data_IF_558436985773
#
_entry.id   IF_558436985773
#
_cell.length_a   1.000
_cell.length_b   1.000
_cell.length_c   1.000
_cell.angle_alpha   90.00
_cell.angle_beta   90.00
_cell.angle_gamma   90.00
#
_symmetry.space_group_name_H-M   'P 1'
#
loop_
_entity.id
_entity.type
_entity.pdbx_description
1 polymer ?
#
# COMPACT_ATOMS: atom_id res chain seq x y z
N UNK A 1 6.06 -8.16 13.05
CA UNK A 1 5.36 -6.77 13.01
C UNK A 1 5.47 -6.12 13.87
N UNK A 2 5.68 -4.77 13.85
CA UNK A 2 6.00 -3.52 15.02
C UNK A 2 4.85 -2.94 15.54
N UNK A 3 4.35 -2.86 16.28
CA UNK A 3 2.90 -2.89 17.02
C UNK A 3 3.03 -1.16 17.28
N UNK A 4 2.77 -0.43 15.77
CA UNK A 4 2.83 1.16 15.88
C UNK A 4 1.76 1.68 15.13
N UNK A 5 0.40 2.44 16.06
CA UNK A 5 -0.51 2.81 15.17
C UNK A 5 -0.21 3.67 13.91
N UNK A 6 -0.49 3.03 13.01
CA UNK A 6 -0.60 3.46 11.11
C UNK A 6 -1.95 3.47 10.52
N UNK A 7 -1.77 4.77 9.50
CA UNK A 7 -2.67 5.16 8.86
C UNK A 7 -2.13 4.45 7.73
N UNK A 8 -3.18 3.65 7.09
CA UNK A 8 -2.90 3.20 5.70
C UNK A 8 -3.80 3.53 5.04
N UNK A 9 -3.71 4.14 3.81
CA UNK A 9 -4.11 4.83 2.33
C UNK A 9 -4.15 3.93 1.19
N UNK A 10 -5.17 3.29 0.49
CA UNK A 10 -5.21 2.66 -0.40
C UNK A 10 -6.57 2.77 -1.39
N UNK A 11 -6.52 2.84 -2.75
CA UNK A 11 -7.36 2.32 -3.50
C UNK A 11 -8.36 1.51 -3.76
N UNK A 12 -9.59 1.96 -4.17
CA UNK A 12 -10.36 0.46 -4.73
C UNK A 12 -9.25 -0.72 -5.36
N UNK A 13 -8.86 -0.16 -5.89
CA UNK A 13 -7.95 -1.51 -6.82
C UNK A 13 -6.92 -1.81 -5.81
N UNK A 14 -6.40 -1.49 -5.12
CA UNK A 14 -5.34 -1.54 -3.60
C UNK A 14 -5.88 -2.48 -3.11
N UNK A 15 -7.55 -2.55 -2.74
CA UNK A 15 -8.46 -2.90 -1.81
C UNK A 15 -9.28 -4.13 -2.61
N UNK A 16 -9.26 -4.15 -3.79
CA UNK A 16 -9.79 -5.50 -4.57
C UNK A 16 -8.58 -6.55 -4.92
N UNK A 17 -7.30 -6.09 -4.61
CA UNK A 17 -6.47 -6.80 -4.55
C UNK A 17 -6.23 -8.33 -4.04
N UNK A 18 -5.73 -9.57 -4.98
CA UNK A 18 -5.27 -10.86 -3.65
C UNK A 18 -4.29 -10.41 -2.90
N UNK A 19 -4.46 -10.61 -1.92
CA UNK A 19 -2.85 -10.70 -1.02
C UNK A 19 -2.68 -11.88 -0.54
N UNK A 20 -1.60 -12.17 0.05
CA UNK A 20 -0.79 -13.53 0.60
C UNK A 20 -1.65 -13.75 2.12
N UNK A 21 -2.11 -14.66 2.43
CA UNK A 21 -2.84 -14.81 3.53
C UNK A 21 -1.84 -13.97 4.87
N UNK A 22 -2.33 -13.39 5.96
CA UNK A 22 -1.71 -12.77 6.69
C UNK A 22 -0.55 -13.93 7.57
N UNK A 23 -0.68 -14.92 7.79
CA UNK A 23 0.22 -15.96 7.94
C UNK A 23 1.21 -16.70 7.43
N UNK A 24 0.80 -16.51 6.34
CA UNK A 24 1.79 -16.62 5.27
C UNK A 24 2.78 -15.71 4.64
N UNK A 25 2.57 -14.29 4.65
CA UNK A 25 3.58 -13.23 4.68
C UNK A 25 3.99 -12.89 5.97
N UNK A 26 3.57 -13.94 7.21
CA UNK A 26 4.01 -13.54 8.16
C UNK A 26 5.83 -14.39 8.29
N UNK A 27 4.93 -16.04 7.71
CA UNK A 27 5.69 -16.58 7.71
C UNK A 27 7.32 -16.43 6.56
N UNK A 28 7.03 -15.50 5.70
CA UNK A 28 7.72 -15.66 5.09
C UNK A 28 8.67 -14.41 5.18
N UNK A 29 8.57 -13.80 6.41
CA UNK A 29 9.66 -13.28 7.05
C UNK A 29 11.20 -13.96 7.31
N UNK A 30 12.13 -13.09 7.87
CA UNK A 30 13.60 -13.91 7.53
C UNK A 30 14.48 -13.07 9.02
N UNK A 31 13.90 -13.39 9.94
CA UNK A 31 14.86 -12.81 11.02
C UNK A 31 16.49 -12.90 10.90
N UNK A 32 17.11 -12.23 11.07
CA UNK A 32 18.63 -11.76 11.27
C UNK A 32 19.21 -11.34 12.30
N UNK A 33 20.13 -12.32 13.63
CA UNK A 33 20.56 -11.99 14.42
C UNK A 33 22.34 -11.94 14.38
N UNK A 34 22.56 -10.86 15.18
CA UNK A 34 24.69 -11.18 15.65
C UNK A 34 24.35 -12.48 16.29
N UNK A 35 25.40 -13.66 16.17
CA UNK A 35 25.86 -14.43 16.69
C UNK A 35 24.75 -16.38 16.10
N UNK A 36 23.71 -16.01 14.85
CA UNK A 36 23.28 -16.83 14.36
C UNK A 36 23.77 -17.24 13.69
N UNK A 37 23.23 -18.56 13.83
CA UNK A 37 24.19 -19.61 12.35
C UNK A 37 23.33 -19.36 11.34
N UNK A 38 23.55 -19.24 10.28
CA UNK A 38 22.68 -19.13 9.04
C UNK A 38 23.83 -19.85 7.63
N UNK A 39 23.00 -20.52 7.15
CA UNK A 39 23.39 -20.97 5.36
C UNK A 39 23.41 -20.21 4.60
N UNK A 40 24.39 -19.79 4.42
CA UNK A 40 24.74 -18.70 3.19
C UNK A 40 23.88 -18.61 1.73
N UNK A 41 23.26 -20.78 1.62
CA UNK A 41 23.35 -21.08 0.52
C UNK A 41 21.30 -20.97 0.85
N UNK A 42 21.04 -21.44 1.79
CA UNK A 42 19.36 -21.17 2.47
C UNK A 42 19.10 -20.18 2.47
N UNK A 43 20.66 -18.93 2.80
CA UNK A 43 19.70 -17.73 3.10
C UNK A 43 19.76 -16.95 1.87
N UNK A 44 20.34 -17.10 0.56
CA UNK A 44 20.38 -16.82 -0.74
C UNK A 44 18.57 -17.01 -1.57
N UNK A 45 18.61 -18.61 -1.39
CA UNK A 45 16.90 -19.34 -1.52
C UNK A 45 15.90 -19.20 -1.28
N UNK A 46 16.12 -18.45 0.39
CA UNK A 46 15.32 -17.83 1.06
C UNK A 46 15.10 -16.06 0.27
N UNK A 47 15.81 -15.65 0.26
CA UNK A 47 15.71 -14.09 -0.64
C UNK A 47 14.94 -14.29 -1.96
N UNK A 48 15.48 -15.04 -2.44
CA UNK A 48 14.88 -14.97 -3.67
C UNK A 48 13.47 -15.46 -3.53
N UNK A 49 13.24 -16.61 -2.85
CA UNK A 49 11.28 -16.81 -2.58
C UNK A 49 10.92 -15.61 -1.73
N UNK A 50 11.37 -14.75 -1.22
CA UNK A 50 10.84 -13.44 -0.87
C UNK A 50 10.72 -12.66 -1.86
N UNK A 51 11.45 -12.71 -2.97
CA UNK A 51 11.20 -11.76 -4.39
C UNK A 51 12.50 -10.60 -4.58
N UNK A 52 13.56 -11.25 -3.92
CA UNK A 52 14.82 -10.18 -3.67
C UNK A 52 15.38 -10.63 -5.13
N UNK A 53 16.00 -9.29 -5.73
CA UNK A 53 16.92 -9.56 -6.66
C UNK A 53 18.35 -9.65 -6.61
N UNK A 54 18.96 -10.94 -7.26
CA UNK A 54 20.36 -10.93 -6.59
C UNK A 54 21.43 -10.16 -8.34
N UNK A 55 22.10 -8.68 -7.41
CA UNK A 55 22.43 -8.33 -7.84
C UNK A 55 24.14 -8.27 -8.10
N UNK A 56 24.92 -7.80 -8.23
CA UNK A 56 26.68 -7.66 -8.23
C UNK A 56 26.70 -6.55 -7.02
N UNK A 57 25.69 -5.56 -6.69
CA UNK A 57 26.19 -4.55 -6.00
C UNK A 57 24.78 -4.02 -5.57
N UNK A 58 24.67 -3.95 -4.07
CA UNK A 58 23.15 -3.24 -3.70
C UNK A 58 23.13 -1.88 -4.02
N UNK A 59 22.09 -1.66 -5.00
CA UNK A 59 21.77 0.03 -4.98
C UNK A 59 20.30 0.65 -5.22
N UNK A 60 19.44 -0.67 -4.96
CA UNK A 60 17.67 0.02 -4.51
C UNK A 60 17.22 -1.39 -3.65
N UNK A 61 16.16 -1.16 -2.86
CA UNK A 61 15.09 -1.71 -1.97
C UNK A 61 14.12 -2.78 -2.53
N UNK A 62 14.97 -4.25 -2.48
CA UNK A 62 14.40 -5.00 -3.29
C UNK A 62 15.69 -5.79 -3.51
N UNK A 63 17.03 -5.69 -3.90
CA UNK A 63 18.12 -5.62 -4.13
C UNK A 63 19.06 -6.66 -3.04
N UNK A 64 19.78 -7.69 -3.38
CA UNK A 64 20.93 -8.47 -2.86
C UNK A 64 21.88 -8.61 -3.33
N UNK A 65 23.46 -8.88 -2.68
CA UNK A 65 24.30 -9.49 -3.04
C UNK A 65 25.41 -9.76 -2.49
N UNK A 66 26.24 -10.97 -2.81
CA UNK A 66 26.43 -11.95 -2.27
C UNK A 66 28.14 -11.26 -2.46
N UNK A 67 29.09 -11.58 -1.58
CA UNK A 67 30.38 -11.14 -1.44
C UNK A 67 31.49 -12.22 -0.34
N UNK A 68 31.80 -13.29 -0.74
CA UNK A 68 32.63 -14.28 0.34
C UNK A 68 31.72 -14.51 1.41
N UNK A 69 32.12 -13.98 2.19
CA UNK A 69 31.69 -13.75 3.83
C UNK A 69 30.63 -12.86 3.55
N UNK A 70 30.07 -12.12 2.87
CA UNK A 70 29.49 -11.22 2.98
C UNK A 70 28.33 -10.86 2.62
N UNK A 71 27.09 -10.26 2.70
CA UNK A 71 25.63 -10.39 1.85
C UNK A 71 25.18 -9.35 2.38
N UNK A 72 25.26 -8.31 1.44
CA UNK A 72 23.80 -7.27 1.36
C UNK A 72 22.75 -7.18 1.05
N UNK A 73 22.02 -6.50 1.81
CA UNK A 73 20.53 -6.76 1.50
C UNK A 73 19.89 -5.38 1.76
N UNK A 74 19.18 -4.93 0.70
CA UNK A 74 18.03 -3.94 0.88
C UNK A 74 16.84 -3.74 0.82
N UNK A 75 16.05 -3.87 2.49
CA UNK A 75 14.97 -4.18 2.89
C UNK A 75 14.18 -3.21 2.34
N UNK A 76 12.42 -3.25 1.77
CA UNK A 76 11.75 -2.15 1.47
C UNK A 76 11.33 -1.10 2.67
N UNK A 77 11.56 -1.79 3.83
CA UNK A 77 11.08 -0.65 4.80
C UNK A 77 12.37 -0.03 5.39
N UNK A 78 13.48 -0.06 5.21
CA UNK A 78 14.67 0.33 5.85
C UNK A 78 14.93 1.52 4.77
N UNK A 79 15.63 2.62 5.43
CA UNK A 79 16.43 3.85 4.77
C UNK A 79 17.60 3.44 4.46
N UNK A 80 18.56 2.60 5.16
CA UNK A 80 19.91 1.96 4.54
C UNK A 80 19.94 0.36 4.35
N UNK A 81 20.30 -0.12 3.52
CA UNK A 81 20.90 -1.75 2.72
C UNK A 81 21.43 -1.78 4.56
N UNK A 82 21.18 -3.54 4.24
CA UNK A 82 22.03 -4.26 5.44
C UNK A 82 22.72 -4.75 4.72
N UNK A 83 23.95 -5.04 5.67
CA UNK A 83 25.53 -5.48 5.79
C UNK A 83 25.91 -7.05 6.54
N UNK A 84 25.51 -8.02 6.09
CA UNK A 84 25.52 -9.31 7.33
C UNK A 84 27.01 -9.41 7.15
N UNK A 85 27.95 -9.65 7.92
CA UNK A 85 29.49 -10.20 8.13
C UNK A 85 29.19 -11.52 8.34
N UNK A 86 29.80 -12.56 8.08
CA UNK A 86 29.74 -13.82 8.53
C UNK A 86 31.09 -14.15 8.70
N UNK A 87 31.54 -15.28 9.86
CA UNK A 87 32.71 -15.84 10.09
C UNK A 87 31.85 -17.14 10.31
N UNK A 88 32.62 -18.20 8.58
CA UNK A 88 32.02 -19.19 9.11
C UNK A 88 30.24 -19.48 8.86
N UNK A 89 29.65 -19.83 9.92
CA UNK A 89 28.38 -20.16 9.28
C UNK A 89 27.39 -18.53 10.54
N UNK A 90 28.13 -18.23 10.90
CA UNK A 90 27.65 -17.35 12.13
C UNK A 90 27.92 -16.17 11.66
N UNK A 91 26.62 -15.03 12.23
CA UNK A 91 26.16 -13.94 11.38
C UNK A 91 27.45 -13.01 12.73
N UNK A 92 28.56 -12.74 12.42
CA UNK A 92 29.57 -11.81 13.33
C UNK A 92 29.46 -10.03 13.12
N UNK A 93 28.83 -9.88 12.30
CA UNK A 93 28.38 -8.24 12.39
C UNK A 93 26.89 -8.40 11.23
N UNK A 94 26.23 -7.40 11.71
CA UNK A 94 24.67 -6.27 11.39
C UNK A 94 25.23 -5.40 11.64
N UNK A 95 25.10 -4.26 10.29
CA UNK A 95 24.90 -3.23 10.14
C UNK A 95 24.10 -2.48 9.20
N UNK A 96 23.99 -1.50 9.04
CA UNK A 96 23.33 -0.15 8.05
C UNK A 96 24.80 0.44 7.23
N UNK A 97 24.72 0.32 5.72
CA UNK A 97 25.75 0.92 5.31
C UNK A 97 25.24 1.88 4.31
N UNK A 98 25.79 2.68 3.92
CA UNK A 98 25.44 3.63 2.71
C UNK A 98 25.55 2.93 1.49
N UNK A 99 24.51 3.02 0.36
CA UNK A 99 24.51 2.16 -0.83
C UNK A 99 25.52 3.04 -1.85
N UNK A 100 26.02 4.18 -2.05
CA UNK A 100 26.70 4.95 -2.40
C UNK A 100 28.06 5.24 -2.27
N UNK A 101 28.60 4.70 -0.99
CA UNK A 101 29.61 5.08 -0.86
C UNK A 101 30.44 3.84 -0.33
N UNK A 102 29.37 2.93 -0.26
CA UNK A 102 29.78 1.67 0.71
C UNK A 102 29.73 1.66 2.08
N UNK A 103 29.90 2.36 2.64
CA UNK A 103 30.51 2.74 4.14
C UNK A 103 29.26 2.45 5.10
N UNK A 104 29.69 1.75 6.58
CA UNK A 104 28.88 1.33 7.30
C UNK A 104 28.31 2.68 8.03
N UNK A 105 26.76 2.96 8.11
CA UNK A 105 26.14 3.91 9.00
C UNK A 105 26.07 3.52 10.58
N UNK A 106 25.49 2.48 10.59
CA UNK A 106 25.03 2.17 12.26
C UNK A 106 24.85 1.07 12.20
N UNK A 107 25.63 0.07 13.48
CA UNK A 107 25.78 -1.24 13.62
C UNK A 107 23.77 -1.84 14.24
N UNK A 108 23.96 -2.85 14.49
CA UNK A 108 22.45 -3.98 14.86
C UNK A 108 23.08 -4.87 15.59
N UNK A 109 21.83 -5.08 16.50
CA UNK A 109 21.83 -6.91 17.10
C UNK A 109 21.34 -7.48 16.33
N UNK A 110 19.90 -7.10 15.59
CA UNK A 110 18.98 -7.73 15.23
C UNK A 110 18.02 -6.99 14.17
N UNK A 111 17.93 -7.79 13.32
CA UNK A 111 16.93 -7.14 11.54
C UNK A 111 15.93 -8.31 11.62
N UNK A 112 14.51 -7.77 10.68
CA UNK A 112 13.78 -8.80 10.38
C UNK A 112 12.77 -8.95 9.23
N UNK A 113 13.67 -9.55 8.22
CA UNK A 113 14.09 -8.78 6.61
C UNK A 113 12.31 -9.09 5.96
N UNK A 114 12.02 -8.22 5.63
CA UNK A 114 10.49 -8.32 5.34
C UNK A 114 10.01 -8.90 3.50
N UNK A 115 9.36 -9.81 3.21
CA UNK A 115 9.12 -10.11 2.01
C UNK A 115 9.28 -8.59 1.00
N UNK A 116 9.80 -8.62 -0.27
CA UNK A 116 10.04 -7.51 -1.35
C UNK A 116 9.22 -7.68 -2.12
N UNK A 117 8.13 -9.06 -2.26
CA UNK A 117 7.21 -9.26 -2.77
C UNK A 117 5.85 -9.18 -2.10
N UNK A 118 4.69 -8.87 -2.77
CA UNK A 118 3.63 -9.94 -2.00
C UNK A 118 2.97 -10.97 -2.85
N UNK A 119 3.52 -10.86 -3.63
CA UNK A 119 3.63 -12.20 -4.51
C UNK A 119 3.81 -13.81 -3.90
N UNK A 120 3.83 -13.95 -2.49
CA UNK A 120 4.40 -15.18 -1.69
C UNK A 120 3.48 -16.33 -2.15
N UNK A 121 4.14 -17.64 -2.77
CA UNK A 121 3.79 -18.74 -2.62
C UNK A 121 4.78 -20.10 -2.30
N UNK A 122 4.39 -20.72 -1.74
CA UNK A 122 4.87 -22.31 -1.51
C UNK A 122 5.11 -22.91 -2.52
N UNK A 123 5.95 -23.34 -2.35
CA UNK A 123 5.65 -25.28 -3.22
C UNK A 123 4.37 -25.72 -3.52
N UNK A 124 4.21 -26.15 -2.49
CA UNK A 124 2.86 -26.70 -1.84
C UNK A 124 1.48 -25.96 -2.31
N UNK A 125 1.33 -24.76 -2.58
CA UNK A 125 0.26 -23.57 -3.02
C UNK A 125 0.51 -24.02 -4.83
N UNK A 126 1.68 -23.94 -5.17
CA UNK A 126 1.73 -24.25 -6.61
C UNK A 126 1.21 -25.34 -7.37
N UNK A 127 1.37 -26.39 -6.79
CA UNK A 127 0.79 -27.91 -6.98
C UNK A 127 -0.05 -28.09 -6.53
N UNK A 128 -1.16 -27.61 -5.75
CA UNK A 128 -1.98 -27.38 -5.60
C UNK A 128 -3.40 -26.79 -6.59
N UNK A 129 -2.73 -25.42 -7.03
CA UNK A 129 -2.99 -24.20 -7.58
C UNK A 129 -3.03 -25.14 -9.12
N UNK A 130 -1.64 -25.43 -9.50
CA UNK A 130 -1.76 -26.35 -10.72
C UNK A 130 -2.78 -28.00 -11.12
N UNK A 131 -3.49 -28.36 -10.01
CA UNK A 131 -4.38 -29.33 -10.21
C UNK A 131 -5.87 -28.54 -10.33
N UNK A 132 -6.23 -27.36 -9.44
CA UNK A 132 -7.28 -26.63 -9.59
C UNK A 132 -7.08 -26.01 -11.17
N UNK A 133 -6.06 -25.56 -11.32
CA UNK A 133 -6.18 -24.88 -12.58
C UNK A 133 -6.64 -26.16 -13.92
N UNK A 134 -5.67 -27.22 -13.91
CA UNK A 134 -6.13 -28.50 -14.79
C UNK A 134 -7.62 -28.78 -14.80
N UNK A 135 -8.43 -28.91 -13.40
CA UNK A 135 -9.82 -29.48 -13.22
C UNK A 135 -9.80 -28.08 -14.25
N UNK A 136 -10.39 -26.90 -13.84
CA UNK A 136 -10.90 -26.02 -14.54
C UNK A 136 -10.93 -25.75 -15.72
N UNK A 137 -9.43 -26.06 -16.45
CA UNK A 137 -8.90 -26.19 -17.79
C UNK A 137 -9.90 -27.49 -18.68
N UNK A 138 -10.56 -28.78 -18.00
CA UNK A 138 -10.54 -29.71 -17.88
C UNK A 138 -12.00 -29.35 -18.30
N UNK A 139 -13.37 -28.90 -17.33
CA UNK A 139 -14.48 -28.58 -17.64
C UNK A 139 -14.23 -27.24 -18.65
N UNK A 140 -13.94 -26.49 -18.91
CA UNK A 140 -13.70 -25.56 -20.02
C UNK A 140 -13.96 -26.08 -21.52
N UNK A 141 -12.54 -26.83 -21.84
CA UNK A 141 -12.36 -27.46 -22.61
C UNK A 141 -13.37 -28.18 -23.34
N UNK A 142 -14.28 -28.68 -22.42
CA UNK A 142 -16.20 -29.32 -22.66
C UNK A 142 -16.57 -28.71 -23.32
N UNK A 143 -16.65 -27.45 -23.40
CA UNK A 143 -17.64 -26.49 -24.03
C UNK A 143 -17.23 -26.01 -24.92
N UNK A 144 -15.43 -25.98 -25.68
CA UNK A 144 -15.02 -25.55 -26.74
C UNK A 144 -14.95 -26.44 -27.89
N UNK A 145 -14.73 -25.80 -28.81
CA UNK A 145 -14.22 -26.65 -29.91
C UNK A 145 -12.98 -27.44 -30.31
N UNK A 146 -12.88 -28.56 -30.98
CA UNK A 146 -11.68 -28.99 -31.01
C UNK A 146 -10.26 -28.10 -31.46
N UNK A 147 -10.23 -26.71 -32.47
CA UNK A 147 -9.19 -26.09 -32.50
C UNK A 147 -9.08 -25.37 -31.09
N UNK A 148 -10.21 -24.82 -30.59
CA UNK A 148 -10.30 -24.19 -29.63
C UNK A 148 -9.79 -24.84 -28.24
N UNK A 149 -9.79 -26.09 -28.07
CA UNK A 149 -9.12 -26.89 -26.98
C UNK A 149 -8.00 -26.94 -27.24
N UNK A 150 -7.20 -27.19 -28.08
CA UNK A 150 -6.20 -26.90 -28.61
C UNK A 150 -5.04 -25.97 -28.16
N UNK A 151 -5.73 -24.54 -28.70
CA UNK A 151 -5.45 -23.15 -28.49
C UNK A 151 -5.32 -22.85 -26.99
N UNK A 152 -6.14 -23.32 -26.13
CA UNK A 152 -6.29 -23.22 -24.85
C UNK A 152 -5.29 -24.27 -23.79
N UNK A 153 -4.97 -25.19 -24.38
CA UNK A 153 -4.25 -26.18 -23.62
C UNK A 153 -2.75 -25.77 -24.06
N UNK A 154 -2.24 -25.27 -25.53
CA UNK A 154 -1.23 -24.86 -25.94
C UNK A 154 -0.67 -23.27 -24.67
N UNK A 155 -1.49 -22.34 -24.52
CA UNK A 155 -1.67 -20.97 -24.03
C UNK A 155 -1.41 -21.10 -22.55
N UNK A 156 -2.23 -22.04 -21.85
CA UNK A 156 -1.94 -23.04 -20.01
C UNK A 156 -0.93 -23.78 -20.07
N UNK A 157 -0.33 -24.34 -20.54
CA UNK A 157 1.07 -25.37 -21.11
C UNK A 157 2.45 -24.87 -19.97
N UNK A 158 2.37 -24.01 -20.38
CA UNK A 158 3.56 -22.92 -19.80
C UNK A 158 3.29 -22.48 -18.12
N UNK A 159 2.92 -21.78 -18.25
CA UNK A 159 1.54 -21.81 -16.75
C UNK A 159 1.75 -22.55 -15.57
N UNK A 160 1.18 -24.23 -16.18
CA UNK A 160 1.05 -24.93 -15.51
C UNK A 160 2.50 -26.12 -15.43
N UNK A 161 3.09 -25.83 -15.99
CA UNK A 161 4.64 -26.14 -15.80
C UNK A 161 5.50 -25.74 -15.16
N UNK A 162 4.99 -24.35 -15.00
CA UNK A 162 5.92 -23.39 -14.32
C UNK A 162 4.89 -23.53 -12.71
N UNK A 163 4.14 -23.40 -12.53
CA UNK A 163 3.84 -24.57 -11.29
C UNK A 163 3.78 -25.56 -10.43
N UNK A 164 4.34 -26.51 -11.99
CA UNK A 164 4.42 -27.76 -10.95
C UNK A 164 5.99 -27.90 -10.88
N UNK A 165 6.67 -27.30 -11.55
CA UNK A 165 8.12 -26.75 -11.00
C UNK A 165 8.17 -26.18 -9.77
N UNK A 166 7.74 -25.21 -9.60
CA UNK A 166 7.54 -24.27 -8.57
C UNK A 166 8.52 -23.11 -9.13
N UNK A 167 8.39 -22.71 -9.71
CA UNK A 167 8.74 -21.70 -10.91
C UNK A 167 7.45 -20.29 -10.45
N UNK A 168 8.03 -19.03 -10.25
CA UNK A 168 6.87 -17.75 -9.53
C UNK A 168 7.33 -17.24 -10.99
N UNK A 169 6.79 -16.72 -11.92
CA UNK A 169 6.66 -15.97 -13.05
C UNK A 169 5.32 -14.53 -12.62
N UNK A 170 5.81 -13.50 -13.65
CA UNK A 170 4.76 -12.13 -13.40
C UNK A 170 3.07 -13.05 -14.18
N UNK A 171 3.60 -13.71 -14.70
CA UNK A 171 2.16 -14.00 -16.01
C UNK A 171 0.96 -15.37 -14.89
N UNK A 172 1.88 -15.47 -13.89
CA UNK A 172 0.79 -16.78 -12.65
C UNK A 172 0.02 -15.29 -12.15
N UNK A 173 0.25 -13.92 -11.92
CA UNK A 173 -0.29 -13.22 -11.48
C UNK A 173 -2.29 -13.10 -11.65
N UNK A 174 -2.06 -14.25 -13.09
CA UNK A 174 -3.44 -14.26 -13.71
C UNK A 174 -3.88 -15.36 -12.85
N UNK A 175 -3.67 -16.11 -12.51
CA UNK A 175 -3.72 -17.31 -11.97
C UNK A 175 -4.03 -17.02 -10.50
N UNK A 176 -4.17 -16.04 -10.05
CA UNK A 176 -4.45 -15.90 -8.52
C UNK A 176 -5.25 -16.57 -7.66
N UNK A 177 -6.57 -16.82 -8.11
CA UNK A 177 -7.75 -17.23 -8.15
C UNK A 177 -7.41 -18.82 -7.59
N UNK A 178 -6.62 -19.41 -8.36
CA UNK A 178 -6.46 -21.01 -8.29
C UNK A 178 -4.92 -21.00 -7.47
N UNK A 179 -4.48 -19.64 -7.13
CA UNK A 179 -2.79 -20.46 -6.35
C UNK A 179 -3.41 -20.58 -4.94
N UNK A 180 -4.38 -19.12 -4.61
CA UNK A 180 -4.27 -18.96 -2.86
C UNK A 180 -5.93 -19.60 -2.63
N UNK A 181 -5.93 -20.36 -1.56
CA UNK A 181 -6.96 -20.89 -0.88
C UNK A 181 -7.85 -20.18 -0.52
N UNK A 182 -7.71 -18.96 -0.19
CA UNK A 182 -8.74 -17.86 0.33
C UNK A 182 -8.17 -16.79 -0.49
N UNK A 183 -9.27 -16.29 -0.30
CA UNK A 183 -9.48 -14.99 -0.88
C UNK A 183 -9.21 -13.80 0.29
N UNK A 184 -7.89 -13.35 0.12
CA UNK A 184 -7.48 -12.41 1.27
C UNK A 184 -7.21 -10.91 0.50
N UNK A 185 -7.45 -10.18 1.48
CA UNK A 185 -7.61 -8.94 1.26
C UNK A 185 -6.56 -8.03 2.19
N UNK A 186 -6.82 -6.68 2.15
CA UNK A 186 -5.79 -5.47 2.81
C UNK A 186 -6.88 -5.23 4.04
N UNK A 187 -8.21 -6.03 4.45
CA UNK A 187 -9.18 -5.94 5.26
C UNK A 187 -8.56 -6.93 6.54
N UNK A 188 -8.09 -8.18 6.08
CA UNK A 188 -7.56 -9.12 7.05
C UNK A 188 -6.18 -8.42 7.20
N UNK A 189 -5.50 -7.77 7.31
CA UNK A 189 -4.36 -7.20 7.62
C UNK A 189 -4.28 -6.41 8.69
N UNK A 190 -6.01 -5.47 8.55
CA UNK A 190 -6.05 -3.93 9.49
C UNK A 190 -6.90 -5.22 10.63
N UNK A 191 -5.58 -4.70 12.35
CA UNK A 191 -6.02 -5.56 13.21
C UNK A 191 -7.25 -5.71 13.67
N UNK A 192 -7.44 -6.67 15.19
CA UNK A 192 -9.29 -6.39 14.96
C UNK A 192 -10.09 -5.52 15.38
N UNK A 193 -9.06 -4.56 16.59
CA UNK A 193 -9.76 -3.10 17.03
C UNK A 193 -9.73 -2.10 15.92
N UNK A 194 -9.06 -2.47 14.96
CA UNK A 194 -8.61 -1.20 13.88
C UNK A 194 -10.00 -0.67 13.34
N UNK A 195 -9.80 0.35 12.81
CA UNK A 195 -10.89 1.55 12.06
C UNK A 195 -10.65 1.29 10.62
N UNK A 196 -11.93 0.95 9.54
CA UNK A 196 -11.82 1.09 8.31
C UNK A 196 -12.48 2.59 7.78
N UNK A 197 -11.95 3.19 7.20
CA UNK A 197 -12.50 4.65 6.54
C UNK A 197 -12.72 4.81 5.50
N UNK A 198 -13.85 5.00 5.22
CA UNK A 198 -14.63 5.67 3.71
C UNK A 198 -14.53 6.81 3.75
N UNK A 199 -13.96 7.47 2.32
CA UNK A 199 -13.29 8.91 1.80
C UNK A 199 -14.51 8.68 0.91
N UNK A 200 -15.94 9.50 1.19
CA UNK A 200 -16.54 9.78 -0.10
C UNK A 200 -17.25 8.30 -1.12
N UNK A 201 -18.00 7.18 -0.03
CA UNK A 201 -18.30 6.01 -0.38
C UNK A 201 -19.11 6.10 -1.76
N UNK A 202 -19.81 7.33 -1.90
CA UNK A 202 -20.33 7.01 -3.73
C UNK A 202 -19.21 6.87 -4.71
N UNK A 203 -17.98 7.70 -4.30
CA UNK A 203 -17.25 7.98 -5.12
C UNK A 203 -16.22 6.51 -5.30
N UNK A 204 -16.20 5.62 -4.42
CA UNK A 204 -15.52 4.10 -4.32
C UNK A 204 -16.19 3.69 -5.12
N UNK A 205 -17.96 3.29 -5.29
CA UNK A 205 -18.37 2.48 -5.55
C UNK A 205 -18.55 2.86 -7.50
N UNK A 206 -18.23 3.82 -7.76
CA UNK A 206 -18.21 4.82 -8.94
C UNK A 206 -17.06 4.16 -9.54
N UNK A 207 -15.84 4.40 -8.36
CA UNK A 207 -14.68 3.76 -9.09
C UNK A 207 -14.17 2.04 -9.50
N UNK A 208 -15.08 1.61 -8.50
CA UNK A 208 -14.85 -0.16 -8.67
C UNK A 208 -15.74 -0.08 -9.64
N UNK A 209 -17.46 0.15 -10.18
CA UNK A 209 -17.74 -0.04 -11.44
C UNK A 209 -17.18 0.33 -12.69
N UNK A 210 -16.07 1.20 -12.78
CA UNK A 210 -15.28 1.42 -13.96
C UNK A 210 -14.19 0.09 -13.57
N UNK A 211 -13.46 0.38 -13.15
CA UNK A 211 -12.53 -1.24 -12.64
C UNK A 211 -13.23 -2.45 -13.08
N UNK A 212 -14.33 -2.26 -12.56
CA UNK A 212 -15.28 -4.00 -13.17
C UNK A 212 -15.06 -4.19 -14.81
N UNK A 213 -15.59 -3.03 -15.21
CA UNK A 213 -16.30 -2.83 -16.74
C UNK A 213 -14.57 -2.57 -17.61
N UNK A 214 -13.78 -2.14 -17.29
CA UNK A 214 -12.31 -2.52 -17.63
C UNK A 214 -11.88 -3.63 -17.74
N UNK A 215 -11.93 -4.38 -16.25
CA UNK A 215 -11.76 -5.57 -16.07
C UNK A 215 -12.37 -6.90 -17.05
N UNK A 216 -13.99 -6.90 -17.34
CA UNK A 216 -14.73 -7.38 -18.37
C UNK A 216 -13.98 -7.26 -19.26
N UNK A 217 -13.91 -5.95 -19.86
CA UNK A 217 -13.48 -5.82 -21.31
C UNK A 217 -12.00 -6.49 -21.88
N UNK A 218 -11.26 -6.41 -20.78
CA UNK A 218 -10.13 -7.13 -20.62
C UNK A 218 -10.11 -8.68 -20.40
N UNK A 219 -11.05 -9.08 -19.54
CA UNK A 219 -11.38 -10.74 -19.62
C UNK A 219 -12.16 -10.82 -21.13
N UNK A 220 -12.43 -10.65 -21.74
CA UNK A 220 -13.31 -10.79 -22.93
C UNK A 220 -12.36 -10.64 -24.23
N UNK A 221 -11.58 -9.85 -23.98
CA UNK A 221 -10.19 -10.05 -25.04
C UNK A 221 -9.37 -11.10 -24.99
N UNK A 222 -9.13 -11.61 -23.57
CA UNK A 222 -8.45 -13.04 -22.86
C UNK A 222 -9.27 -14.39 -23.24
N UNK A 223 -10.32 -14.11 -22.83
CA UNK A 223 -11.40 -15.14 -23.07
C UNK A 223 -11.26 -15.62 -24.83
N UNK A 224 -10.98 -14.75 -26.26
CA UNK A 224 -11.47 -14.48 -27.13
C UNK A 224 -9.80 -15.35 -27.84
N UNK A 225 -8.62 -15.20 -27.10
CA UNK A 225 -7.61 -15.74 -27.11
C UNK A 225 -7.30 -17.01 -26.28
N UNK A 226 -8.64 -17.71 -26.05
CA UNK A 226 -8.01 -18.73 -24.72
C UNK A 226 -6.66 -18.52 -23.78
N UNK A 227 -6.47 -16.98 -23.24
CA UNK A 227 -5.38 -16.90 -22.46
C UNK A 227 -5.59 -17.19 -21.02
N UNK A 228 -7.35 -17.03 -20.71
CA UNK A 228 -7.60 -17.46 -19.32
C UNK A 228 -8.81 -18.15 -19.48
N UNK A 229 -9.60 -18.80 -18.16
CA UNK A 229 -10.54 -19.56 -18.28
C UNK A 229 -11.82 -18.26 -17.66
N UNK A 230 -13.16 -18.70 -18.13
CA UNK A 230 -14.12 -18.22 -18.28
C UNK A 230 -14.71 -18.33 -16.67
N UNK A 231 -14.00 -19.04 -16.25
CA UNK A 231 -14.42 -18.99 -14.33
C UNK A 231 -13.76 -18.33 -13.36
N UNK A 232 -12.11 -17.93 -13.51
CA UNK A 232 -11.24 -17.09 -13.15
C UNK A 232 -11.79 -15.73 -12.33
N UNK A 233 -11.61 -15.73 -11.48
CA UNK A 233 -11.85 -14.24 -10.30
C UNK A 233 -10.53 -13.58 -10.54
N UNK A 234 -9.98 -12.11 -10.85
CA UNK A 234 -8.89 -11.16 -10.41
C UNK A 234 -9.00 -10.04 -9.31
N UNK A 235 -9.90 -10.59 -8.80
CA UNK A 235 -10.07 -9.71 -7.55
C UNK A 235 -11.09 -10.21 -6.80
N UNK A 236 -11.13 -8.99 -5.20
CA UNK A 236 -11.32 -9.50 -4.67
C UNK A 236 -13.63 -8.48 -4.84
N UNK A 237 -14.31 -8.90 -4.80
CA UNK A 237 -15.33 -7.74 -4.50
C UNK A 237 -15.35 -6.84 -3.62
N UNK A 238 -15.94 -5.64 -3.90
CA UNK A 238 -15.30 -4.65 -2.50
C UNK A 238 -17.18 -4.86 -1.85
N UNK A 239 -18.42 -5.17 -2.29
CA UNK A 239 -19.02 -5.03 -1.38
C UNK A 239 -19.45 -6.30 -0.92
N UNK A 240 -18.73 -7.53 -1.21
CA UNK A 240 -18.44 -8.44 -0.53
C UNK A 240 -17.22 -8.55 1.00
N UNK A 241 -16.57 -7.62 0.50
CA UNK A 241 -15.34 -7.33 1.15
C UNK A 241 -16.61 -6.40 2.51
N UNK A 242 -16.69 -5.52 2.04
CA UNK A 242 -17.56 -4.42 2.91
C UNK A 242 -18.74 -4.88 3.72
N UNK A 243 -19.36 -6.10 3.29
CA UNK A 243 -20.24 -7.16 3.92
C UNK A 243 -19.44 -7.80 4.87
N UNK A 244 -18.79 -8.60 4.79
CA UNK A 244 -18.32 -9.60 5.79
C UNK A 244 -16.92 -8.87 6.51
N UNK A 245 -16.60 -7.64 6.23
CA UNK A 245 -15.83 -7.38 7.45
C UNK A 245 -16.17 -6.69 8.69
N UNK A 246 -15.88 -6.62 9.57
CA UNK A 246 -16.16 -6.99 10.99
C UNK A 246 -15.71 -5.62 11.99
N UNK A 247 -14.41 -4.92 11.19
CA UNK A 247 -13.73 -4.07 11.55
C UNK A 247 -14.66 -2.89 11.76
N UNK A 248 -14.59 -1.42 13.22
CA UNK A 248 -15.39 -0.14 13.16
C UNK A 248 -15.39 0.22 11.60
N UNK A 249 -16.51 0.63 11.47
CA UNK A 249 -16.33 1.35 9.84
C UNK A 249 -16.71 2.70 9.68
N UNK A 250 -16.14 3.60 9.44
CA UNK A 250 -16.23 5.26 9.58
C UNK A 250 -16.51 6.07 7.80
N UNK A 251 -17.68 6.39 7.74
CA UNK A 251 -18.23 6.85 6.33
C UNK A 251 -18.14 8.47 6.66
N UNK A 252 -17.04 9.06 6.06
CA UNK A 252 -16.63 10.72 5.70
C UNK A 252 -16.96 11.35 3.73
N UNK A 253 -18.20 11.88 4.07
CA UNK A 253 -18.66 12.52 3.12
C UNK A 253 -18.85 14.12 3.22
N UNK A 254 -19.33 14.54 2.27
CA UNK A 254 -19.72 16.16 2.35
C UNK A 254 -21.51 16.11 1.57
N UNK A 255 -21.95 14.71 1.36
CA UNK A 255 -23.20 14.95 1.37
C UNK A 255 -24.04 13.46 1.38
N UNK A 256 -24.57 12.88 2.22
CA UNK A 256 -25.39 11.83 2.65
C UNK A 256 -26.23 10.88 1.31
N UNK A 257 -25.56 11.84 -0.01
CA UNK A 257 -25.73 11.09 -1.35
C UNK A 257 -25.66 10.17 -1.45
N UNK A 258 -25.62 8.85 -2.23
CA UNK A 258 -24.74 7.67 -2.81
C UNK A 258 -24.47 6.93 -1.93
N UNK A 259 -24.76 6.62 -0.32
CA UNK A 259 -24.51 5.71 0.82
C UNK A 259 -25.55 4.20 0.24
N UNK A 260 -26.27 4.27 -0.74
CA UNK A 260 -26.79 2.84 -1.05
C UNK A 260 -28.07 2.97 0.37
N UNK A 261 -28.12 1.53 0.62
CA UNK A 261 -28.77 0.66 1.20
C UNK A 261 -27.99 0.69 2.54
N UNK A 262 -26.76 0.97 2.85
CA UNK A 262 -25.84 1.32 3.94
C UNK A 262 -26.19 1.78 5.65
N UNK A 263 -26.93 0.92 6.60
CA UNK A 263 -27.32 1.09 7.51
C UNK A 263 -26.65 1.79 8.22
N UNK A 264 -26.57 3.43 8.79
CA UNK A 264 -25.76 3.79 9.89
C UNK A 264 -25.93 3.91 11.02
N UNK A 265 -25.04 3.70 11.70
CA UNK A 265 -25.84 3.45 13.30
C UNK A 265 -25.76 4.64 14.05
N UNK A 266 -24.83 5.57 13.69
CA UNK A 266 -24.49 7.24 14.00
C UNK A 266 -24.11 8.05 12.75
N UNK A 267 -25.33 8.69 12.86
CA UNK A 267 -24.84 10.09 12.30
C UNK A 267 -24.39 11.46 13.15
N UNK A 268 -23.01 11.97 12.02
CA UNK A 268 -22.54 13.16 13.12
C UNK A 268 -22.56 14.46 12.13
N UNK A 269 -23.30 15.10 11.80
CA UNK A 269 -23.06 16.22 10.88
C UNK A 269 -22.10 17.48 11.33
N UNK A 270 -20.80 17.14 10.75
CA UNK A 270 -19.90 18.25 10.64
C UNK A 270 -20.41 19.60 9.89
N UNK A 271 -20.70 20.75 10.54
CA UNK A 271 -20.41 22.13 9.57
C UNK A 271 -19.54 22.85 9.17
N UNK A 272 -19.17 22.37 7.97
CA UNK A 272 -18.32 23.32 7.27
C UNK A 272 -18.45 24.22 6.20
N UNK A 273 -17.65 25.17 6.11
CA UNK A 273 -17.66 26.55 4.99
C UNK A 273 -16.96 26.39 4.23
N UNK A 274 -17.00 26.49 2.94
CA UNK A 274 -16.03 26.34 1.68
C UNK A 274 -15.18 28.30 2.29
N UNK A 275 -13.77 27.74 2.11
CA UNK A 275 -13.11 28.99 2.15
C UNK A 275 -12.98 30.50 1.00
N UNK A 276 -13.28 31.08 1.56
CA UNK A 276 -12.80 32.17 0.06
C UNK A 276 -11.35 32.36 -0.31
N UNK A 277 -11.57 32.49 -1.95
CA UNK A 277 -10.11 32.50 -2.41
C UNK A 277 -9.68 33.76 -2.45
N UNK A 278 -8.28 34.27 -2.09
CA UNK A 278 -8.28 36.02 -1.64
C UNK A 278 -7.60 36.30 -3.23
N UNK A 279 -7.04 35.22 -3.88
CA UNK A 279 -6.03 35.60 -5.16
C UNK A 279 -5.34 36.62 -5.16
N UNK A 280 -4.14 36.12 -3.63
CA UNK A 280 -3.29 37.58 -3.71
C UNK A 280 -3.62 38.75 -3.37
N UNK A 281 -5.06 39.03 -2.83
CA UNK A 281 -5.63 40.67 -2.53
C UNK A 281 -4.95 40.23 -0.71
N UNK A 282 -4.08 40.55 -0.59
CA UNK A 282 -3.73 41.04 0.97
C UNK A 282 -4.56 41.43 1.83
N UNK A 283 -5.38 42.78 1.51
CA UNK A 283 -5.84 43.59 2.15
C UNK A 283 -7.30 43.14 2.74
N UNK A 284 -7.62 42.36 1.37
CA UNK A 284 -9.33 41.90 1.63
C UNK A 284 -8.85 40.53 2.62
N UNK A 285 -7.85 39.47 2.66
CA UNK A 285 -7.67 38.46 3.63
C UNK A 285 -7.30 39.31 5.02
N UNK A 286 -6.98 40.60 5.41
CA UNK A 286 -6.43 41.05 6.51
C UNK A 286 -8.09 41.91 6.90
N UNK A 287 -8.95 41.85 5.86
CA UNK A 287 -10.39 42.49 6.40
C UNK A 287 -11.38 40.93 7.25
N UNK A 288 -11.19 40.00 6.47
CA UNK A 288 -11.62 39.01 6.78
C UNK A 288 -11.05 38.09 8.08
N UNK A 289 -9.54 38.23 8.18
CA UNK A 289 -8.87 37.87 9.25
C UNK A 289 -9.66 38.22 10.53
N UNK A 290 -9.61 40.07 10.46
CA UNK A 290 -10.18 40.72 11.52
C UNK A 290 -11.27 40.43 11.84
N UNK A 291 -12.37 40.30 10.72
CA UNK A 291 -13.37 39.71 10.74
C UNK A 291 -13.79 38.75 12.07
N UNK A 292 -13.32 37.34 12.08
CA UNK A 292 -12.72 36.16 12.50
C UNK A 292 -12.39 36.25 13.79
N UNK A 293 -11.40 37.23 13.67
CA UNK A 293 -11.08 37.59 15.22
C UNK A 293 -11.84 38.22 16.32
N UNK A 294 -12.35 39.10 15.46
CA UNK A 294 -13.82 39.69 16.20
C UNK A 294 -14.66 38.78 16.79
N UNK A 295 -14.99 37.68 15.96
CA UNK A 295 -15.74 36.84 15.85
C UNK A 295 -15.41 35.39 17.08
N UNK A 296 -13.90 35.77 17.75
CA UNK A 296 -13.42 34.64 18.65
C UNK A 296 -12.81 33.55 17.54
N UNK A 297 -12.46 33.51 16.68
CA UNK A 297 -12.59 32.16 15.78
C UNK A 297 -11.16 31.72 15.59
N UNK A 298 -10.35 30.15 15.47
CA UNK A 298 -9.38 30.62 15.69
C UNK A 298 -8.68 30.14 14.08
N UNK A 299 -7.75 30.63 13.91
CA UNK A 299 -7.43 30.85 12.27
C UNK A 299 -5.96 30.43 12.02
N UNK A 300 -5.93 29.27 11.55
CA UNK A 300 -4.84 28.29 10.81
C UNK A 300 -4.41 28.96 9.35
N UNK A 301 -3.64 29.39 9.49
CA UNK A 301 -2.55 29.41 7.85
C UNK A 301 -1.51 28.31 7.60
N UNK A 302 -1.77 27.24 6.49
CA UNK A 302 -0.73 26.50 6.66
C UNK A 302 0.19 26.97 5.05
N UNK A 303 1.64 26.48 5.55
CA UNK A 303 2.70 26.52 4.42
C UNK A 303 2.79 25.53 4.27
N UNK A 304 3.03 25.10 2.96
CA UNK A 304 3.47 23.93 2.18
C UNK A 304 4.55 23.19 2.72
N UNK A 305 5.65 24.43 2.34
CA UNK A 305 7.31 24.10 2.85
C UNK A 305 7.66 25.30 3.88
N UNK A 306 8.73 24.91 4.71
CA UNK A 306 8.96 25.48 5.82
C UNK A 306 10.30 26.55 5.64
N UNK A 307 11.02 26.89 4.38
CA UNK A 307 11.40 27.63 3.60
C UNK A 307 11.16 28.82 3.83
N UNK A 308 9.96 28.29 2.72
CA UNK A 308 8.68 29.77 2.39
C UNK A 308 8.07 30.95 4.04
N UNK A 309 7.76 29.81 4.86
CA UNK A 309 7.06 30.41 6.59
C UNK A 309 7.61 31.63 6.96
N UNK A 310 9.40 32.13 6.60
CA UNK A 310 9.46 33.53 7.58
C UNK A 310 8.96 34.49 6.00
N UNK A 311 9.15 34.19 4.36
CA UNK A 311 8.60 35.14 3.86
C UNK A 311 7.16 35.48 4.29
N UNK A 312 6.15 34.07 3.88
CA UNK A 312 5.10 34.42 4.01
C UNK A 312 4.62 35.06 5.71
N UNK A 313 5.16 34.79 6.77
CA UNK A 313 5.37 36.22 7.83
C UNK A 313 5.51 37.09 7.45
N UNK A 314 7.18 37.56 7.03
CA UNK A 314 7.09 38.93 6.50
C UNK A 314 6.29 39.81 5.84
N UNK A 315 5.74 39.40 4.85
CA UNK A 315 4.22 39.24 4.15
C UNK A 315 2.88 39.88 4.63
N UNK A 316 2.73 39.20 5.80
CA UNK A 316 1.80 39.39 6.90
C UNK A 316 2.07 40.53 8.10
N UNK A 317 3.26 40.84 7.98
CA UNK A 317 3.58 41.90 8.81
C UNK A 317 3.17 43.10 8.27
N UNK A 318 4.04 43.14 7.31
CA UNK A 318 3.55 44.28 6.12
C UNK A 318 2.93 44.58 5.26
N UNK A 319 1.62 43.70 6.13
CA UNK A 319 0.16 43.93 5.80
C UNK A 319 -0.51 44.51 7.52
N UNK A 320 0.40 44.40 8.52
CA UNK A 320 -0.06 44.42 9.45
C UNK A 320 -1.53 43.00 9.72
N UNK A 321 -1.18 42.43 9.82
CA UNK A 321 -1.55 40.63 10.18
C UNK A 321 -0.65 39.95 11.28
N UNK A 322 -1.45 40.29 12.51
CA UNK A 322 -0.94 39.70 13.44
C UNK A 322 -0.62 38.13 13.58
N UNK A 323 0.09 36.70 13.12
CA UNK A 323 0.25 35.88 13.12
C UNK A 323 1.41 34.93 14.01
N UNK A 324 0.99 34.10 14.60
CA UNK A 324 2.48 33.50 15.58
C UNK A 324 2.50 31.98 14.57
N UNK A 325 3.77 31.88 14.50
CA UNK A 325 4.69 30.41 14.00
C UNK A 325 4.00 29.26 15.30
N UNK A 326 3.55 27.97 14.71
CA UNK A 326 3.37 27.10 16.00
C UNK A 326 3.31 26.09 15.07
N UNK A 327 4.23 24.94 16.10
CA UNK A 327 3.78 23.53 15.46
C UNK A 327 2.76 22.69 15.96
N UNK A 328 2.14 23.48 17.18
CA UNK A 328 0.41 22.92 18.08
C UNK A 328 -0.49 23.93 17.47
N UNK A 329 -1.71 22.87 17.77
CA UNK A 329 -2.85 24.00 17.69
C UNK A 329 -3.40 24.68 18.99
N UNK A 330 -3.30 25.86 19.05
CA UNK A 330 -3.68 26.34 20.20
C UNK A 330 -4.90 27.37 19.86
N UNK A 331 -6.18 27.27 21.04
CA UNK A 331 -7.24 27.99 20.52
C UNK A 331 -7.35 29.40 20.95
N UNK A 332 -8.41 30.23 19.83
CA UNK A 332 -8.48 31.44 20.52
C UNK A 332 -7.64 32.71 19.55
N UNK A 333 -6.51 31.85 18.68
CA UNK A 333 -5.82 32.88 18.34
C UNK A 333 -5.64 32.69 16.55
N UNK A 334 -5.15 33.65 15.63
CA UNK A 334 -4.59 33.23 14.24
C UNK A 334 -3.23 33.19 14.50
N UNK A 335 -2.41 31.52 13.24
CA UNK A 335 -1.43 30.78 13.60
C UNK A 335 -0.69 30.63 12.64
N UNK A 336 0.30 30.64 12.35
CA UNK A 336 1.01 29.44 10.82
C UNK A 336 1.34 28.27 11.57
N UNK A 337 0.82 26.98 10.60
CA UNK A 337 1.80 25.73 11.03
C UNK A 337 2.56 25.48 9.31
N UNK A 338 3.48 24.89 9.58
CA UNK A 338 4.34 24.21 8.59
C UNK A 338 3.57 22.82 8.66
N UNK A 339 3.15 22.33 6.75
CA UNK A 339 2.40 21.29 6.53
C UNK A 339 3.30 20.67 5.48
N UNK A 340 3.38 19.30 5.11
CA UNK A 340 3.77 18.66 4.29
C UNK A 340 2.68 18.20 3.92
N UNK A 341 1.54 18.91 2.79
CA UNK A 341 0.05 17.93 2.71
C UNK A 341 0.52 18.00 1.01
N UNK A 342 -0.07 17.15 0.25
CA UNK A 342 0.29 17.04 -1.30
C UNK A 342 -1.38 16.73 -2.10
N UNK A 343 -2.19 17.34 -0.34
CA UNK A 343 -3.62 17.97 -0.83
C UNK A 343 -3.36 19.58 -1.35
N UNK A 344 -4.17 19.79 -2.02
CA UNK A 344 -4.62 21.45 -2.40
C UNK A 344 -5.84 21.67 -1.22
N UNK A 345 -5.14 21.63 0.20
CA UNK A 345 -5.72 22.13 1.03
C UNK A 345 -5.87 23.72 1.24
N UNK A 346 -6.91 23.97 0.21
CA UNK A 346 -7.69 25.46 0.11
C UNK A 346 -7.86 25.40 1.62
N UNK A 347 -6.64 26.70 1.81
CA UNK A 347 -6.94 27.21 3.34
C UNK A 347 -8.20 27.09 4.38
N UNK A 348 -8.14 25.31 4.86
CA UNK A 348 -9.32 25.16 5.21
C UNK A 348 -9.39 25.22 6.76
N UNK A 349 -9.40 26.81 7.15
CA UNK A 349 -9.84 26.70 8.34
C UNK A 349 -11.27 26.48 8.92
N UNK A 350 -10.83 25.14 10.31
CA UNK A 350 -11.60 24.46 11.10
C UNK A 350 -11.94 25.76 12.37
N UNK A 351 -13.29 26.41 11.79
CA UNK A 351 -14.61 26.73 12.44
C UNK A 351 -14.81 25.92 13.97
N UNK A 352 -14.13 25.38 14.54
CA UNK A 352 -14.40 24.56 15.56
C UNK A 352 -15.49 25.73 17.00
N UNK A 353 -16.58 25.59 16.65
CA UNK A 353 -16.88 26.71 17.63
C UNK A 353 -17.34 25.90 19.21
#
# INVERSE_FOLDING_TARGET
>A
MRDIPAVIVTSVAGARRFLPPVAQFQAATLPVAVGQDIDLEDLQRQLHDMGYVKEKLVARPGDFAVRGSIVDIYPLDADYPLRLDFFDTEVDTLKYFDPETQRSVENLDEYTILPATDFILTSAMLQAGAQRLKTAIAAESKKLKPAERQTLADNLAQPLADMEKGIIGNDLLLYGDYLYDRKTSIFDYVAADGLVIFEEYSRLLDSEQQLLTQEADWVTDQLAHHRVLATASYGNDIRDLLRDDQHAQLLISLFQKGIGNVKLAQVTNVRTRPMQEFFGQLPALKTELDRWHKLKQTVVLMVSEAERLTKVSDTLDDFEIEAVMTKALIYNRVRFKSCKVACKMDLSFRMVN
#
